data_IF_521536390164
#
_entry.id   IF_521536390164
#
_cell.length_a   1.000
_cell.length_b   1.000
_cell.length_c   1.000
_cell.angle_alpha   90.00
_cell.angle_beta   90.00
_cell.angle_gamma   90.00
#
_symmetry.space_group_name_H-M   'P 1'
#
loop_
_entity.id
_entity.type
_entity.pdbx_description
1 polymer ?
#
# COMPACT_ATOMS: atom_id res chain seq x y z
N UNK A 1 -36.82 -14.67 46.41
CA UNK A 1 -36.41 -14.63 45.20
C UNK A 1 -35.92 -13.02 44.73
N UNK A 2 -35.08 -12.56 45.38
CA UNK A 2 -34.74 -11.11 44.71
C UNK A 2 -33.06 -10.83 44.78
N UNK A 3 -32.74 -10.55 43.61
CA UNK A 3 -31.46 -9.99 43.24
C UNK A 3 -30.11 -10.96 43.30
N UNK A 4 -29.95 -11.38 42.16
CA UNK A 4 -28.75 -11.81 41.45
C UNK A 4 -28.77 -11.40 40.32
N UNK A 5 -28.61 -9.98 40.20
CA UNK A 5 -28.38 -9.26 39.10
C UNK A 5 -26.90 -9.37 39.59
N UNK A 6 -26.17 -10.21 38.64
CA UNK A 6 -24.65 -10.00 38.29
C UNK A 6 -23.99 -8.44 37.81
N UNK A 7 -23.67 -8.20 38.39
CA UNK A 7 -22.51 -6.85 38.11
C UNK A 7 -21.86 -7.11 37.12
N UNK A 8 -22.29 -7.11 35.83
CA UNK A 8 -21.54 -6.82 34.89
C UNK A 8 -20.84 -6.05 35.31
N UNK A 9 -19.18 -5.89 35.07
CA UNK A 9 -18.46 -5.75 35.15
C UNK A 9 -18.55 -5.54 34.13
N UNK A 10 -18.07 -3.54 33.54
CA UNK A 10 -17.86 -2.79 32.92
C UNK A 10 -16.23 -4.08 31.88
N UNK A 11 -16.17 -4.24 30.77
CA UNK A 11 -14.69 -4.71 30.29
C UNK A 11 -13.76 -3.75 30.57
N UNK A 12 -12.75 -4.36 30.71
CA UNK A 12 -11.20 -3.10 31.15
C UNK A 12 -11.33 -2.30 29.82
N UNK A 13 -10.99 -1.28 29.90
CA UNK A 13 -11.23 -0.11 28.74
C UNK A 13 -10.31 -0.34 27.65
N UNK A 14 -9.33 -1.12 28.38
CA UNK A 14 -8.50 -1.85 27.35
C UNK A 14 -8.95 -2.89 26.39
N UNK A 15 -9.80 -3.76 26.45
CA UNK A 15 -10.52 -4.72 26.10
C UNK A 15 -11.82 -3.62 25.04
N UNK A 16 -11.86 -2.55 25.37
CA UNK A 16 -13.35 -2.18 24.46
C UNK A 16 -12.21 -1.01 23.35
N UNK A 17 -11.40 -0.90 23.88
CA UNK A 17 -10.53 -0.04 22.70
C UNK A 17 -9.91 -1.07 22.03
N UNK A 18 -9.40 -2.37 22.11
CA UNK A 18 -9.02 -3.72 21.19
C UNK A 18 -10.33 -3.81 20.49
N UNK A 19 -11.46 -4.00 20.79
CA UNK A 19 -12.46 -4.40 19.91
C UNK A 19 -12.48 -3.44 18.97
N UNK A 20 -12.64 -1.98 19.42
CA UNK A 20 -12.97 -0.97 18.47
C UNK A 20 -11.98 -0.91 17.73
N UNK A 21 -10.66 -1.28 17.55
CA UNK A 21 -9.35 -1.20 16.61
C UNK A 21 -9.30 -2.36 15.60
N UNK A 22 -9.88 -3.89 16.37
CA UNK A 22 -10.22 -4.69 15.58
C UNK A 22 -11.08 -4.39 14.20
N UNK A 23 -12.50 -3.71 14.92
CA UNK A 23 -13.65 -3.46 14.38
C UNK A 23 -13.37 -2.20 12.76
N UNK A 24 -12.62 -1.84 13.51
CA UNK A 24 -12.28 -0.37 12.28
C UNK A 24 -11.04 -1.02 11.17
N UNK A 25 -10.10 -1.90 12.06
CA UNK A 25 -9.17 -2.70 11.08
C UNK A 25 -9.65 -3.87 9.86
N UNK A 26 -10.97 -3.87 10.13
CA UNK A 26 -11.69 -5.67 9.49
C UNK A 26 -12.87 -4.68 8.85
N UNK A 27 -13.46 -3.44 9.03
CA UNK A 27 -14.39 -2.79 8.50
C UNK A 27 -12.85 -1.74 7.24
N UNK A 28 -12.27 -1.67 7.76
CA UNK A 28 -11.20 -0.78 6.56
C UNK A 28 -10.84 -1.65 5.18
N UNK A 29 -10.62 -2.94 5.45
CA UNK A 29 -10.26 -4.03 5.27
C UNK A 29 -11.54 -4.69 4.16
N UNK A 30 -12.49 -4.89 4.17
CA UNK A 30 -13.77 -4.91 4.11
C UNK A 30 -14.03 -4.06 3.00
N UNK A 31 -14.16 -2.27 3.11
CA UNK A 31 -14.27 -1.52 2.48
C UNK A 31 -13.29 -1.62 1.27
N UNK A 32 -12.22 -1.89 1.26
CA UNK A 32 -11.09 -1.90 0.45
C UNK A 32 -11.94 -2.88 -0.51
N UNK A 33 -12.62 -4.03 -0.74
CA UNK A 33 -13.17 -4.56 -1.40
C UNK A 33 -14.52 -4.62 -2.05
N UNK A 34 -15.28 -4.24 -0.58
CA UNK A 34 -16.93 -3.93 -1.05
C UNK A 34 -17.37 -2.45 -1.61
N UNK A 35 -16.27 -1.60 -1.39
CA UNK A 35 -16.56 -0.18 -1.74
C UNK A 35 -15.84 -0.41 -3.24
N UNK A 36 -15.47 -0.78 -3.58
CA UNK A 36 -14.88 -1.03 -5.21
C UNK A 36 -16.21 -1.87 -6.01
N UNK A 37 -16.91 -2.85 -5.63
CA UNK A 37 -17.65 -3.57 -5.83
C UNK A 37 -19.53 -3.28 -5.97
N UNK A 38 -19.60 -2.18 -5.10
CA UNK A 38 -20.71 -1.49 -5.11
C UNK A 38 -20.54 -0.22 -5.96
N UNK A 39 -19.20 0.35 -6.38
CA UNK A 39 -19.34 1.13 -7.31
C UNK A 39 -19.57 0.47 -8.72
N UNK A 40 -18.52 -0.50 -9.03
CA UNK A 40 -19.00 -1.32 -10.36
C UNK A 40 -20.39 -1.77 -10.17
N UNK A 41 -20.98 -2.32 -9.17
CA UNK A 41 -22.69 -2.58 -9.80
C UNK A 41 -23.52 -1.10 -9.81
N UNK A 42 -23.18 -0.03 -9.27
CA UNK A 42 -23.97 1.12 -9.43
C UNK A 42 -23.70 1.80 -10.54
N UNK A 43 -22.67 1.50 -11.20
CA UNK A 43 -21.89 2.47 -12.67
C UNK A 43 -21.73 1.35 -13.61
N UNK A 44 -22.33 0.07 -13.90
CA UNK A 44 -22.39 -0.86 -14.84
C UNK A 44 -23.15 -0.45 -15.87
N UNK A 45 -24.59 0.06 -15.61
CA UNK A 45 -25.32 0.72 -16.60
C UNK A 45 -24.65 2.10 -17.67
N UNK A 46 -23.96 2.67 -16.99
CA UNK A 46 -23.79 3.89 -17.42
C UNK A 46 -22.01 3.74 -18.08
N UNK A 47 -20.95 2.67 -17.47
CA UNK A 47 -19.94 1.97 -17.71
C UNK A 47 -19.72 0.96 -18.36
N UNK A 48 -19.42 0.77 -19.63
CA UNK A 48 -19.33 -0.81 -19.64
C UNK A 48 -18.76 -1.85 -19.37
N UNK A 49 -19.58 -2.84 -18.80
CA UNK A 49 -18.34 -4.03 -18.19
C UNK A 49 -17.79 -4.93 -19.27
N UNK A 50 -15.91 -4.55 -19.03
CA UNK A 50 -15.27 -5.03 -20.06
C UNK A 50 -15.53 -6.68 -20.04
N UNK A 51 -15.66 -7.09 -18.85
CA UNK A 51 -16.28 -8.58 -18.90
C UNK A 51 -17.60 -9.10 -20.05
N UNK A 52 -18.37 -8.29 -20.36
CA UNK A 52 -19.43 -8.65 -22.04
C UNK A 52 -18.27 -8.56 -23.46
N UNK A 53 -17.24 -7.74 -23.15
CA UNK A 53 -16.38 -7.61 -24.38
C UNK A 53 -15.50 -8.16 -24.38
N UNK A 54 -15.38 -10.09 -24.65
CA UNK A 54 -14.37 -11.30 -24.62
C UNK A 54 -13.23 -11.19 -25.48
N UNK A 55 -13.47 -10.17 -26.70
CA UNK A 55 -12.44 -10.05 -27.61
C UNK A 55 -11.52 -8.82 -27.08
N UNK A 56 -10.22 -8.97 -27.70
CA UNK A 56 -9.46 -7.94 -27.15
C UNK A 56 -9.71 -6.89 -28.39
N UNK A 57 -9.86 -6.98 -29.68
CA UNK A 57 -10.62 -6.27 -30.86
C UNK A 57 -11.97 -5.24 -30.00
N UNK A 58 -12.42 -5.82 -28.90
CA UNK A 58 -13.92 -4.84 -28.57
C UNK A 58 -13.48 -4.40 -27.39
N UNK A 59 -12.61 -4.56 -26.74
CA UNK A 59 -11.76 -3.90 -25.50
C UNK A 59 -10.86 -2.72 -25.91
N UNK A 60 -10.25 -2.46 -27.05
CA UNK A 60 -9.10 -2.05 -27.22
C UNK A 60 -9.96 -0.37 -27.72
N UNK A 61 -10.96 -0.59 -28.74
CA UNK A 61 -11.58 1.12 -29.24
C UNK A 61 -12.35 1.70 -27.67
N UNK A 62 -12.56 0.49 -26.56
CA UNK A 62 -13.25 1.36 -25.65
C UNK A 62 -11.99 1.68 -24.59
N UNK A 63 -11.25 0.89 -24.31
CA UNK A 63 -9.55 1.36 -23.96
C UNK A 63 -9.11 3.01 -24.59
N UNK A 64 -9.06 3.21 -26.04
CA UNK A 64 -9.06 4.14 -26.96
C UNK A 64 -9.96 5.41 -26.18
N UNK A 65 -10.82 5.31 -26.45
CA UNK A 65 -11.76 6.09 -26.34
C UNK A 65 -12.04 6.86 -24.43
N UNK A 66 -11.81 6.07 -23.54
CA UNK A 66 -11.45 6.38 -22.22
C UNK A 66 -10.20 7.26 -21.75
N UNK A 67 -9.18 7.10 -22.24
CA UNK A 67 -7.81 7.54 -22.94
C UNK A 67 -7.90 8.42 -22.38
N UNK A 68 -8.48 9.44 -23.07
CA UNK A 68 -8.72 11.07 -22.38
C UNK A 68 -9.11 11.25 -21.45
N UNK A 69 -9.74 10.30 -20.80
CA UNK A 69 -10.27 10.78 -19.36
C UNK A 69 -9.46 10.29 -18.28
N UNK A 70 -8.79 8.92 -18.89
CA UNK A 70 -7.62 8.27 -18.35
C UNK A 70 -6.47 10.05 -17.65
N UNK A 71 -6.26 10.78 -19.02
CA UNK A 71 -5.11 11.49 -18.46
C UNK A 71 -5.83 12.53 -17.81
N UNK A 72 -7.37 12.83 -17.43
CA UNK A 72 -7.57 14.09 -16.16
C UNK A 72 -7.55 13.51 -15.55
N UNK A 73 -7.87 12.26 -15.22
CA UNK A 73 -8.46 11.55 -14.14
C UNK A 73 -6.89 11.98 -13.25
N UNK A 74 -6.03 10.86 -13.85
CA UNK A 74 -4.31 11.11 -13.33
C UNK A 74 -4.41 12.54 -13.25
N UNK A 75 -4.37 13.55 -14.24
CA UNK A 75 -4.15 14.70 -13.52
C UNK A 75 -4.78 15.50 -12.42
N UNK A 76 -5.90 15.25 -12.19
CA UNK A 76 -6.97 15.16 -10.83
C UNK A 76 -5.77 14.63 -9.43
N UNK A 77 -5.57 13.13 -9.63
CA UNK A 77 -4.62 12.86 -8.57
C UNK A 77 -3.54 13.23 -8.30
N UNK A 78 -2.54 13.65 -9.49
CA UNK A 78 -1.28 14.48 -9.37
C UNK A 78 -1.89 15.99 -8.10
N UNK A 79 -2.77 16.38 -9.06
CA UNK A 79 -3.21 17.62 -8.31
C UNK A 79 -3.38 17.57 -6.81
N UNK A 80 -4.37 16.65 -6.93
CA UNK A 80 -4.49 16.65 -4.96
C UNK A 80 -3.24 16.34 -4.22
N UNK A 81 -2.77 15.71 -4.67
CA UNK A 81 -1.33 15.01 -3.91
C UNK A 81 -0.05 16.33 -4.08
N UNK A 82 0.03 16.78 -5.14
CA UNK A 82 0.89 17.98 -5.31
C UNK A 82 0.11 19.42 -4.01
N UNK A 83 -1.20 19.60 -4.60
CA UNK A 83 -2.38 20.50 -3.15
C UNK A 83 -1.82 20.09 -1.98
N UNK A 84 -1.83 19.11 -1.25
CA UNK A 84 -1.89 18.18 -0.22
C UNK A 84 -0.53 18.18 0.45
N UNK A 85 0.29 18.45 -0.72
CA UNK A 85 1.69 18.49 0.08
C UNK A 85 1.97 19.69 0.22
N UNK A 86 1.84 21.07 -0.92
CA UNK A 86 2.29 22.40 -0.73
C UNK A 86 1.13 23.15 0.07
N UNK A 87 -0.19 22.67 -0.04
CA UNK A 87 -0.76 22.89 1.17
C UNK A 87 -1.22 22.78 2.80
N UNK A 88 -0.13 21.58 2.82
CA UNK A 88 -0.05 21.02 4.37
C UNK A 88 -1.13 20.67 4.37
N UNK A 89 -2.13 19.75 3.78
CA UNK A 89 -2.84 19.23 4.10
C UNK A 89 -3.11 17.91 4.20
N UNK A 90 -2.64 17.00 4.51
CA UNK A 90 -2.02 15.54 5.29
C UNK A 90 -3.62 14.63 4.25
N UNK A 91 -4.84 14.99 4.45
CA UNK A 91 -5.80 14.24 4.32
C UNK A 91 -6.10 14.34 2.87
N UNK A 92 -5.24 15.27 1.91
CA UNK A 92 -5.72 15.42 0.61
C UNK A 92 -4.38 14.99 0.30
N UNK A 93 -3.07 14.50 0.90
CA UNK A 93 -2.61 13.93 0.62
C UNK A 93 -2.18 12.35 0.29
N UNK A 94 -2.98 12.16 1.53
CA UNK A 94 -3.43 10.59 2.27
C UNK A 94 -4.67 10.26 0.75
N UNK A 95 -5.43 10.86 0.52
CA UNK A 95 -6.79 10.81 -0.36
C UNK A 95 -5.89 10.67 -1.44
N UNK A 96 -5.22 11.06 -2.61
CA UNK A 96 -4.47 11.23 -3.76
C UNK A 96 -3.89 9.79 -3.90
N UNK A 97 -2.78 10.10 -2.78
CA UNK A 97 -2.06 8.58 -2.16
C UNK A 97 -3.10 7.04 -2.28
N UNK A 98 -3.99 6.75 -1.86
CA UNK A 98 -5.36 6.42 -1.87
C UNK A 98 -5.81 5.96 -3.22
N UNK A 99 -6.25 7.52 -4.13
CA UNK A 99 -6.70 7.06 -5.36
C UNK A 99 -5.58 6.26 -6.07
N UNK A 100 -3.87 6.97 -6.36
CA UNK A 100 -3.32 6.45 -6.95
C UNK A 100 -3.67 4.59 -6.80
N UNK A 101 -3.78 4.09 -5.75
CA UNK A 101 -3.40 2.39 -4.83
C UNK A 101 -4.98 1.35 -5.59
N UNK A 102 -5.80 2.66 -5.15
CA UNK A 102 -7.58 2.21 -5.51
C UNK A 102 -7.04 0.92 -6.69
N UNK A 103 -6.64 1.46 -8.18
CA UNK A 103 -6.59 1.04 -9.38
C UNK A 103 -5.49 -0.26 -8.96
N UNK A 104 -4.61 -0.68 -8.06
CA UNK A 104 -4.31 -1.79 -7.79
C UNK A 104 -4.89 -3.00 -6.89
N UNK A 105 -5.88 -2.36 -6.01
CA UNK A 105 -6.99 -2.84 -5.49
C UNK A 105 -7.72 -3.24 -6.01
N UNK A 106 -8.36 -2.84 -7.40
CA UNK A 106 -9.62 -3.28 -8.06
C UNK A 106 -9.08 -4.63 -8.83
N UNK A 107 -7.38 -4.93 -9.21
CA UNK A 107 -7.27 -6.15 -9.59
C UNK A 107 -7.51 -7.28 -8.80
N UNK A 108 -7.29 -7.19 -7.36
CA UNK A 108 -7.31 -8.10 -6.67
C UNK A 108 -8.87 -8.28 -5.96
N UNK A 109 -10.13 -7.53 -6.35
CA UNK A 109 -11.50 -7.81 -6.14
C UNK A 109 -11.82 -8.48 -6.42
N UNK A 110 -11.77 -8.85 -7.37
CA UNK A 110 -12.30 -9.74 -8.59
C UNK A 110 -12.10 -9.46 -9.68
N UNK A 111 -11.53 -10.60 -10.53
CA UNK A 111 -11.79 -9.87 -12.00
C UNK A 111 -12.67 -9.35 -12.59
N UNK A 112 -13.69 -9.14 -12.09
CA UNK A 112 -14.99 -8.09 -12.41
C UNK A 112 -15.19 -7.06 -12.13
N UNK A 113 -14.19 -6.69 -11.41
CA UNK A 113 -14.45 -4.99 -10.90
C UNK A 113 -13.78 -3.99 -12.40
N UNK A 114 -13.54 -4.63 -13.57
CA UNK A 114 -12.61 -4.19 -14.15
C UNK A 114 -12.66 -2.61 -14.73
N UNK A 115 -14.00 -2.49 -14.55
CA UNK A 115 -14.19 -1.10 -15.00
C UNK A 115 -15.45 -0.30 -14.41
N UNK A 116 -16.35 -0.45 -13.96
CA UNK A 116 -17.62 0.05 -13.59
C UNK A 116 -16.91 1.31 -12.31
N UNK A 117 -17.05 0.44 -11.50
CA UNK A 117 -16.62 0.94 -10.21
C UNK A 117 -15.02 1.98 -9.78
N UNK A 118 -14.15 0.66 -9.56
CA UNK A 118 -12.81 1.30 -9.36
C UNK A 118 -11.94 1.32 -10.96
N UNK A 119 -12.80 0.70 -11.47
CA UNK A 119 -12.23 1.70 -13.33
C UNK A 119 -12.25 3.18 -13.67
N UNK A 120 -13.19 3.52 -12.86
CA UNK A 120 -12.94 4.93 -12.77
C UNK A 120 -11.11 5.26 -12.61
N UNK A 121 -10.82 4.59 -11.67
CA UNK A 121 -9.65 5.22 -10.82
C UNK A 121 -8.96 4.91 -11.62
N UNK A 122 -8.88 3.63 -12.22
CA UNK A 122 -7.83 3.02 -13.13
C UNK A 122 -7.71 3.41 -14.27
N UNK A 123 -8.70 4.04 -15.04
CA UNK A 123 -9.00 4.90 -15.89
C UNK A 123 -7.31 5.43 -16.75
N UNK A 124 -7.27 6.46 -14.80
CA UNK A 124 -5.68 7.13 -14.57
C UNK A 124 -4.75 6.82 -15.23
N UNK A 125 -4.44 5.04 -15.32
CA UNK A 125 -3.38 4.83 -15.82
C UNK A 125 -3.58 3.81 -17.01
N UNK A 126 -4.58 4.37 -18.03
CA UNK A 126 -5.11 3.67 -19.25
C UNK A 126 -3.89 4.28 -20.06
N UNK A 127 -3.30 5.99 -19.99
CA UNK A 127 -2.28 6.18 -20.77
C UNK A 127 -0.79 5.43 -20.58
N UNK A 128 -0.90 4.53 -20.12
CA UNK A 128 0.47 3.69 -19.45
C UNK A 128 0.52 2.76 -19.44
N UNK A 129 -1.18 1.84 -20.07
CA UNK A 129 -1.80 0.42 -20.57
C UNK A 129 -0.99 -0.21 -21.59
N UNK A 130 -0.32 0.29 -22.58
CA UNK A 130 0.16 -0.28 -23.58
C UNK A 130 1.61 0.22 -23.33
N UNK A 131 1.97 0.58 -22.24
CA UNK A 131 3.84 0.40 -21.77
C UNK A 131 3.41 -0.43 -20.57
N UNK A 132 3.52 -1.74 -20.59
CA UNK A 132 3.62 -2.24 -19.90
C UNK A 132 4.94 -2.12 -18.74
N UNK A 133 6.02 -2.09 -19.29
CA UNK A 133 7.92 -1.51 -19.41
C UNK A 133 7.19 -0.50 -17.76
N UNK A 134 6.43 0.45 -18.35
CA UNK A 134 6.24 1.79 -17.41
C UNK A 134 5.72 0.29 -15.95
N UNK A 135 4.54 0.35 -15.93
CA UNK A 135 4.49 -0.12 -14.87
C UNK A 135 5.35 -1.20 -14.05
N UNK A 136 6.06 -1.93 -14.64
CA UNK A 136 6.75 -2.94 -14.00
C UNK A 136 8.12 -1.97 -13.42
N UNK A 137 8.50 -0.65 -13.49
CA UNK A 137 9.13 0.20 -12.95
C UNK A 137 9.36 -0.11 -11.71
N UNK A 138 8.58 -0.98 -10.48
CA UNK A 138 8.83 -0.81 -9.09
C UNK A 138 9.12 -2.08 -9.39
N UNK A 139 9.23 -3.56 -10.11
CA UNK A 139 9.43 -5.13 -9.82
C UNK A 139 10.56 -6.01 -9.28
N UNK A 140 11.57 -4.34 -8.56
CA UNK A 140 12.53 -5.12 -7.56
C UNK A 140 12.19 -5.27 -6.45
N UNK A 141 10.77 -4.87 -5.99
CA UNK A 141 9.90 -4.95 -4.78
C UNK A 141 9.65 -6.42 -4.13
N UNK A 142 9.26 -6.94 -5.51
CA UNK A 142 9.33 -8.59 -5.48
C UNK A 142 10.31 -9.28 -4.62
N UNK A 143 11.70 -8.91 -4.67
CA UNK A 143 12.60 -9.40 -4.48
C UNK A 143 12.31 -10.18 -3.08
N UNK A 144 12.11 -9.50 -2.48
CA UNK A 144 11.75 -9.57 -0.65
C UNK A 144 11.04 -11.03 -0.51
N UNK A 145 9.59 -10.98 -1.38
CA UNK A 145 8.82 -12.15 -1.16
C UNK A 145 9.42 -13.36 -1.74
N UNK A 146 10.12 -13.14 -3.70
CA UNK A 146 10.75 -14.36 -3.93
C UNK A 146 12.05 -14.82 -3.63
N UNK A 147 12.61 -14.31 -2.39
CA UNK A 147 13.79 -15.17 -1.93
C UNK A 147 12.97 -16.14 -1.19
N UNK A 148 12.07 -15.99 0.17
CA UNK A 148 11.65 -17.23 0.49
C UNK A 148 10.92 -18.29 -0.05
N UNK A 149 10.15 -17.55 -1.41
CA UNK A 149 9.35 -18.52 -2.50
C UNK A 149 10.26 -19.66 -3.16
N UNK A 150 11.83 -19.25 -3.50
CA UNK A 150 12.82 -19.80 -4.11
C UNK A 150 13.63 -20.77 -3.04
N UNK A 151 13.61 -20.36 -2.07
CA UNK A 151 14.17 -21.41 -0.63
C UNK A 151 13.43 -22.49 -0.85
N UNK A 152 11.83 -22.13 -0.51
CA UNK A 152 11.27 -23.47 -0.51
C UNK A 152 10.60 -24.59 -1.76
N UNK A 153 11.19 -23.56 -2.74
CA UNK A 153 10.85 -24.30 -4.24
C UNK A 153 12.61 -25.34 -4.34
N UNK A 154 13.34 -24.44 -3.63
CA UNK A 154 14.88 -25.27 -3.64
C UNK A 154 14.93 -26.87 -3.03
N UNK A 155 14.06 -26.43 -1.66
CA UNK A 155 14.04 -26.90 -0.37
C UNK A 155 13.37 -28.65 -0.69
N UNK A 156 12.46 -28.53 -1.48
CA UNK A 156 11.49 -29.93 -1.99
C UNK A 156 10.39 -29.08 -2.76
N UNK A 157 10.77 -28.43 -3.80
CA UNK A 157 9.28 -27.83 -5.02
C UNK A 157 7.78 -27.61 -3.84
N UNK A 158 8.23 -26.93 -3.01
CA UNK A 158 7.34 -26.94 -2.03
C UNK A 158 6.68 -25.29 -2.45
N UNK A 159 5.33 -25.21 -2.94
CA UNK A 159 4.70 -23.71 -3.50
C UNK A 159 4.38 -23.22 -2.30
N UNK A 160 5.00 -22.21 -1.74
CA UNK A 160 4.40 -21.53 -0.35
C UNK A 160 4.33 -20.07 -1.28
N UNK A 161 3.77 -19.53 -2.32
CA UNK A 161 3.53 -18.21 -3.15
C UNK A 161 2.12 -17.72 -2.32
N UNK A 162 1.51 -18.21 -2.06
CA UNK A 162 -0.06 -17.81 -1.78
C UNK A 162 -0.01 -17.85 -0.22
N UNK A 163 0.33 -18.67 0.76
CA UNK A 163 0.79 -18.78 1.79
C UNK A 163 1.54 -17.59 2.27
N UNK A 164 2.62 -17.19 1.54
CA UNK A 164 3.63 -16.16 1.84
C UNK A 164 2.61 -14.09 1.49
N UNK A 165 1.84 -14.52 0.85
CA UNK A 165 1.14 -13.58 0.27
C UNK A 165 0.06 -13.26 1.50
N UNK A 166 -0.59 -14.18 1.77
CA UNK A 166 -1.58 -14.18 3.04
C UNK A 166 -0.82 -14.05 4.37
N UNK A 167 0.48 -14.59 4.55
CA UNK A 167 1.53 -14.06 5.36
C UNK A 167 1.09 -12.58 5.43
N UNK A 168 1.70 -11.93 4.29
CA UNK A 168 2.02 -10.68 4.13
C UNK A 168 0.32 -9.83 4.50
N UNK A 169 -0.33 -10.11 3.79
CA UNK A 169 -1.69 -9.38 4.14
C UNK A 169 -2.21 -9.27 6.00
N UNK A 170 -2.24 -10.73 6.38
CA UNK A 170 -2.32 -10.92 8.13
C UNK A 170 -1.64 -10.04 9.14
N UNK A 171 -0.55 -10.82 8.52
CA UNK A 171 0.76 -9.52 9.42
C UNK A 171 0.85 -8.02 9.52
N UNK A 172 0.11 -7.45 7.82
CA UNK A 172 -0.10 -6.09 7.74
C UNK A 172 -1.15 -5.92 8.50
N UNK A 173 -2.35 -6.57 8.47
CA UNK A 173 -3.40 -6.20 9.00
C UNK A 173 -2.59 -6.26 11.05
N UNK A 174 -2.52 -7.23 11.40
CA UNK A 174 -2.02 -7.18 12.68
C UNK A 174 -1.44 -6.33 13.40
N UNK A 175 -0.32 -5.94 12.12
CA UNK A 175 0.51 -4.18 13.20
C UNK A 175 -0.23 -3.15 12.87
N UNK A 176 -1.21 -3.09 11.62
CA UNK A 176 -2.23 -1.59 12.08
C UNK A 176 -3.06 -1.95 12.92
N UNK A 177 -3.78 -3.16 13.52
CA UNK A 177 -4.70 -3.34 14.53
C UNK A 177 -3.62 -2.92 15.88
N UNK A 178 -2.75 -3.57 15.99
CA UNK A 178 -1.85 -3.13 17.08
C UNK A 178 -1.09 -1.74 17.30
N UNK A 179 -0.91 -1.15 16.34
CA UNK A 179 -0.90 0.30 15.97
C UNK A 179 -2.19 1.28 16.47
N UNK A 180 -3.17 1.04 16.29
CA UNK A 180 -4.54 1.26 16.30
C UNK A 180 -4.88 1.19 17.98
N UNK A 181 -4.89 -0.04 18.34
CA UNK A 181 -4.88 0.07 19.56
C UNK A 181 -4.70 0.62 20.82
N UNK A 182 -2.88 0.69 20.57
CA UNK A 182 -2.05 1.38 20.86
C UNK A 182 -1.86 2.72 21.13
N UNK A 183 -2.55 3.75 19.96
CA UNK A 183 -2.58 4.91 19.89
C UNK A 183 -4.36 5.40 20.05
N UNK A 184 -5.68 4.49 20.11
CA UNK A 184 -6.61 4.54 21.03
C UNK A 184 -6.06 4.22 22.39
N UNK A 185 -5.47 3.56 23.21
CA UNK A 185 -4.83 3.99 24.44
C UNK A 185 -4.16 4.89 24.98
N UNK A 186 -3.47 5.29 24.21
CA UNK A 186 -2.22 6.61 24.33
C UNK A 186 -3.47 7.90 24.23
N UNK A 187 -4.39 8.23 23.39
CA UNK A 187 -5.18 9.01 22.90
C UNK A 187 -6.07 9.42 24.42
N UNK A 188 -6.22 8.15 24.77
CA UNK A 188 -7.71 7.64 26.08
C UNK A 188 -7.12 8.27 27.76
N UNK A 189 -5.38 8.25 27.35
CA UNK A 189 -4.56 8.52 28.67
C UNK A 189 -4.61 9.79 28.50
N UNK A 190 -4.49 10.72 27.12
CA UNK A 190 -4.39 11.89 26.92
C UNK A 190 -2.78 12.55 26.87
N UNK A 191 -2.59 11.38 27.00
CA UNK A 191 -0.79 11.54 25.90
C UNK A 191 -0.99 12.22 24.39
N UNK A 192 -0.10 13.35 24.05
CA UNK A 192 0.59 13.65 23.57
C UNK A 192 1.41 12.94 22.09
N UNK A 193 2.32 12.34 22.40
CA UNK A 193 3.21 11.27 22.18
C UNK A 193 3.61 9.93 22.82
N UNK A 194 3.13 9.02 21.69
CA UNK A 194 2.97 7.70 22.22
C UNK A 194 3.88 7.05 21.80
N UNK A 195 4.68 6.60 22.84
CA UNK A 195 5.83 6.17 22.92
C UNK A 195 6.36 4.42 23.55
N UNK A 196 4.77 4.19 23.87
CA UNK A 196 4.82 2.41 24.49
C UNK A 196 4.18 1.68 23.77
N UNK A 197 4.25 0.38 23.94
CA UNK A 197 3.89 -1.08 22.85
C UNK A 197 4.35 -0.93 21.96
N UNK A 198 3.77 -1.21 20.61
CA UNK A 198 4.19 -1.01 19.12
C UNK A 198 5.07 -0.31 18.90
N UNK A 199 4.69 1.21 19.42
CA UNK A 199 5.27 2.36 18.77
C UNK A 199 6.78 2.19 19.79
N UNK A 200 7.54 1.59 20.36
CA UNK A 200 8.56 1.18 21.09
C UNK A 200 9.60 0.56 19.66
N UNK A 201 8.73 0.25 18.91
CA UNK A 201 9.50 -0.79 17.73
C UNK A 201 8.98 -0.15 16.49
N UNK A 202 8.55 0.83 16.15
CA UNK A 202 7.84 1.30 15.08
C UNK A 202 7.33 2.81 15.66
N UNK A 203 8.27 3.97 14.99
CA UNK A 203 6.99 5.16 15.24
C UNK A 203 6.15 5.43 14.82
N UNK A 204 5.68 4.88 13.27
CA UNK A 204 4.77 4.83 12.48
C UNK A 204 4.22 3.81 12.42
N UNK A 205 3.71 2.67 13.34
CA UNK A 205 3.33 1.21 12.99
C UNK A 205 2.15 1.09 12.22
N UNK A 206 0.92 1.66 12.02
CA UNK A 206 -0.16 1.80 11.64
C UNK A 206 -0.05 1.85 9.59
N UNK A 207 1.40 3.29 10.03
CA UNK A 207 1.83 3.50 8.44
C UNK A 207 2.05 1.63 7.34
N UNK A 208 3.70 1.47 8.37
CA UNK A 208 4.08 0.10 7.93
C UNK A 208 3.20 -1.00 7.99
N UNK A 209 2.32 -1.24 8.65
CA UNK A 209 1.25 -2.35 8.82
C UNK A 209 0.40 -2.33 7.35
N UNK A 210 -0.20 -0.72 7.10
CA UNK A 210 -0.71 -0.61 6.01
C UNK A 210 -0.03 -0.71 4.40
N UNK A 211 1.12 -0.49 4.76
CA UNK A 211 2.45 -0.78 3.27
C UNK A 211 2.37 -2.56 3.64
N UNK A 212 2.51 -2.90 4.24
CA UNK A 212 3.15 -4.26 4.34
C UNK A 212 1.33 -5.22 4.24
N UNK A 213 0.33 -4.64 4.25
CA UNK A 213 -0.66 -5.71 3.88
C UNK A 213 -0.97 -5.04 2.81
N UNK A 214 -1.18 -4.00 2.18
CA UNK A 214 -1.16 -3.58 0.51
C UNK A 214 -0.02 -4.04 -0.21
N UNK A 215 1.27 -4.38 -0.20
CA UNK A 215 2.36 -5.00 -0.57
C UNK A 215 1.49 -6.66 -0.87
N UNK A 216 1.01 -7.07 0.44
CA UNK A 216 0.22 -8.47 0.31
C UNK A 216 -0.63 -9.01 -0.34
N UNK A 217 -2.16 -7.66 -0.34
CA UNK A 217 -2.60 -7.37 -1.65
C UNK A 217 -2.21 -7.08 -3.18
N UNK A 218 -1.28 -6.79 -3.17
CA UNK A 218 -0.65 -6.21 -4.61
C UNK A 218 -0.20 -8.29 -5.35
N UNK A 219 0.36 -8.53 -3.83
CA UNK A 219 1.30 -10.09 -4.83
C UNK A 219 0.29 -10.72 -4.93
N UNK A 220 -0.93 -11.12 -4.17
CA UNK A 220 -1.93 -11.92 -3.86
C UNK A 220 -2.75 -11.49 -5.03
N UNK A 221 -3.02 -10.21 -6.11
CA UNK A 221 -3.44 -9.85 -6.84
C UNK A 221 -2.54 -10.20 -8.05
N UNK A 222 -1.50 -10.39 -8.15
CA UNK A 222 -0.73 -10.82 -9.05
C UNK A 222 -0.26 -12.31 -9.37
N UNK A 223 -0.64 -12.98 -8.17
CA UNK A 223 -0.63 -14.21 -8.24
C UNK A 223 -2.27 -14.61 -8.82
N UNK A 224 -3.02 -14.82 -8.59
CA UNK A 224 -4.83 -15.14 -8.66
C UNK A 224 -4.97 -14.15 -10.43
N UNK A 225 -4.69 -13.79 -10.50
CA UNK A 225 -5.59 -12.60 -12.21
C UNK A 225 -4.98 -13.38 -13.58
N UNK A 226 -5.67 -14.35 -13.44
CA UNK A 226 -5.67 -14.23 -15.34
C UNK A 226 -7.11 -14.22 -16.03
N UNK A 227 -7.05 -12.75 -16.59
CA UNK A 227 -7.96 -12.31 -17.63
C UNK A 227 -7.91 -12.73 -18.53
N UNK A 228 -9.17 -12.90 -19.15
CA UNK A 228 -9.17 -13.28 -21.05
C UNK A 228 -7.45 -13.38 -21.64
N UNK A 229 -7.49 -14.55 -21.29
CA UNK A 229 -6.18 -15.22 -21.62
C UNK A 229 -4.96 -14.22 -21.29
N UNK A 230 -4.81 -13.51 -20.74
CA UNK A 230 -3.63 -12.08 -20.15
C UNK A 230 -3.65 -12.03 -19.26
N UNK A 231 -2.57 -12.13 -18.97
CA UNK A 231 -1.67 -11.86 -17.65
C UNK A 231 -1.35 -10.49 -17.72
N UNK A 232 -2.13 -9.55 -16.37
CA UNK A 232 -2.17 -8.33 -16.09
C UNK A 232 -0.96 -7.67 -15.81
N UNK A 233 -0.22 -7.16 -16.72
CA UNK A 233 1.19 -6.71 -15.82
C UNK A 233 1.01 -6.29 -14.42
N UNK A 234 2.35 -6.38 -13.74
CA UNK A 234 2.41 -6.69 -12.73
C UNK A 234 2.45 -4.74 -11.97
N UNK A 235 1.59 -4.62 -11.39
CA UNK A 235 1.17 -3.03 -10.86
C UNK A 235 2.45 -2.42 -9.79
N UNK A 236 3.39 -2.82 -10.09
CA UNK A 236 4.40 -2.29 -9.25
C UNK A 236 4.78 -1.32 -9.11
N UNK A 237 4.74 -0.12 -9.74
CA UNK A 237 5.02 1.33 -9.90
C UNK A 237 3.99 2.31 -8.93
N UNK A 238 2.76 1.81 -9.22
CA UNK A 238 1.36 2.37 -8.42
C UNK A 238 1.52 2.38 -6.94
N UNK A 239 1.75 0.88 -7.15
CA UNK A 239 2.18 0.41 -4.98
C UNK A 239 3.26 1.48 -4.92
N UNK A 240 4.33 1.35 -5.47
CA UNK A 240 5.26 2.00 -5.23
C UNK A 240 5.29 3.39 -4.86
N UNK A 241 4.91 4.32 -5.95
CA UNK A 241 4.72 5.09 -5.69
C UNK A 241 3.67 6.10 -4.48
N UNK A 242 2.62 5.17 -4.39
CA UNK A 242 1.63 5.18 -2.86
C UNK A 242 2.52 5.15 -1.74
N UNK A 243 3.39 3.78 -1.86
CA UNK A 243 4.25 3.87 -0.52
C UNK A 243 4.99 4.35 -0.19
N UNK A 244 5.70 5.05 -0.73
CA UNK A 244 6.50 6.49 -0.83
C UNK A 244 5.94 7.61 -0.30
N UNK A 245 4.59 7.94 -0.98
CA UNK A 245 3.89 9.05 -0.62
C UNK A 245 3.27 8.82 0.69
N UNK A 246 2.95 7.22 1.41
CA UNK A 246 2.75 7.22 2.80
C UNK A 246 4.01 7.55 3.69
N UNK A 247 5.28 7.11 3.18
CA UNK A 247 6.54 7.30 4.17
C UNK A 247 6.42 9.23 4.41
N UNK A 248 6.37 9.39 2.92
CA UNK A 248 6.65 11.16 2.84
C UNK A 248 5.43 11.94 3.59
N UNK A 249 4.13 10.92 4.36
CA UNK A 249 3.07 11.40 5.22
C UNK A 249 3.79 11.52 6.66
N UNK A 250 4.35 10.07 6.82
CA UNK A 250 5.20 10.05 7.81
C UNK A 250 5.84 10.81 8.49
N UNK A 251 7.16 11.29 7.29
CA UNK A 251 7.89 12.06 7.45
C UNK A 251 7.24 13.28 7.93
N UNK A 252 6.19 14.08 7.49
CA UNK A 252 6.05 15.43 7.79
C UNK A 252 5.06 15.16 9.09
N UNK A 253 4.27 14.39 9.24
CA UNK A 253 4.15 14.00 10.51
C UNK A 253 4.67 14.12 11.57
N UNK A 254 6.64 13.17 11.51
CA UNK A 254 7.77 14.04 12.38
C UNK A 254 7.87 15.29 12.44
N UNK A 255 8.02 16.01 11.13
CA UNK A 255 8.30 17.59 11.30
C UNK A 255 7.31 18.37 12.60
N UNK A 256 6.13 17.88 12.42
CA UNK A 256 4.94 18.54 12.92
C UNK A 256 5.11 18.13 14.55
N UNK A 257 5.76 17.10 15.20
CA UNK A 257 5.45 16.35 16.32
C UNK A 257 7.31 16.94 16.89
N UNK A 258 8.40 16.97 16.18
CA UNK A 258 9.18 18.08 16.44
C UNK A 258 8.91 19.37 16.69
N UNK A 259 8.08 19.74 15.79
CA UNK A 259 7.93 21.28 16.35
C UNK A 259 6.67 21.51 17.66
N UNK A 260 6.17 20.58 18.24
CA UNK A 260 4.85 20.48 18.84
C UNK A 260 5.42 20.59 20.19
N UNK A 261 6.68 19.64 20.63
CA UNK A 261 7.33 18.82 22.05
C UNK A 261 8.58 18.65 21.15
N UNK A 262 9.85 19.43 21.16
CA UNK A 262 10.87 19.48 20.64
C UNK A 262 11.75 18.44 21.49
N UNK A 263 11.54 18.34 22.28
CA UNK A 263 12.75 17.52 24.04
C UNK A 263 11.86 16.03 23.61
N UNK A 264 10.82 16.40 24.07
CA UNK A 264 10.39 14.73 24.45
C UNK A 264 10.30 13.73 22.76
N UNK A 265 9.74 14.65 21.70
CA UNK A 265 10.38 13.93 20.54
C UNK A 265 11.20 13.74 19.97
N UNK A 266 12.39 14.35 20.36
CA UNK A 266 14.19 14.07 20.24
C UNK A 266 14.12 12.96 21.11
N UNK A 267 14.04 12.73 22.14
CA UNK A 267 14.72 11.23 22.87
C UNK A 267 13.57 10.24 22.28
N UNK A 268 12.48 10.56 22.13
CA UNK A 268 11.47 9.36 21.61
C UNK A 268 12.40 8.56 20.05
N UNK A 269 12.10 10.01 19.73
CA UNK A 269 13.00 9.86 17.67
C UNK A 269 14.32 8.81 18.14
N UNK A 270 15.09 8.83 19.28
CA UNK A 270 16.39 8.31 19.00
C UNK A 270 16.22 6.89 19.91
N UNK A 271 15.02 6.74 20.25
CA UNK A 271 15.21 5.57 21.23
C UNK A 271 14.22 4.53 20.21
N UNK A 272 13.30 5.04 19.20
CA UNK A 272 12.43 4.40 18.63
C UNK A 272 12.76 4.31 16.51
N UNK A 273 12.98 3.31 15.86
CA UNK A 273 12.97 2.83 14.59
C UNK A 273 12.10 3.72 14.02
N UNK A 274 12.10 4.69 12.59
CA UNK A 274 11.29 4.84 11.97
C UNK A 274 9.96 4.04 11.34
N UNK A 275 10.16 3.06 11.23
CA UNK A 275 9.36 2.14 10.72
C UNK A 275 10.01 0.89 10.70
N UNK A 276 10.58 0.27 10.05
CA UNK A 276 11.74 -1.19 10.51
C UNK A 276 12.27 -1.13 11.52
N UNK A 277 12.25 -1.60 12.49
CA UNK A 277 14.05 -2.54 13.17
C UNK A 277 14.88 -2.87 12.81
N UNK A 278 15.26 -2.10 11.83
CA UNK A 278 17.01 -2.41 11.01
C UNK A 278 17.99 -2.78 11.83
N UNK A 279 18.77 -3.23 11.09
CA UNK A 279 20.33 -3.79 11.86
C UNK A 279 20.53 -1.90 11.65
N UNK A 280 21.49 -1.70 12.22
CA UNK A 280 22.26 -0.30 12.18
C UNK A 280 22.99 -0.08 10.93
N UNK A 281 23.92 -1.30 10.08
CA UNK A 281 24.08 -1.58 8.73
C UNK A 281 23.34 -1.22 8.00
N UNK A 282 22.14 -1.91 7.72
CA UNK A 282 21.46 -1.89 6.75
C UNK A 282 20.44 -0.62 6.72
N UNK A 283 20.27 0.01 7.93
CA UNK A 283 19.59 1.48 8.49
C UNK A 283 20.45 2.54 7.69
N UNK A 284 21.87 2.56 7.65
CA UNK A 284 23.31 2.88 7.55
C UNK A 284 23.03 3.26 5.94
N UNK A 285 22.61 2.02 5.37
CA UNK A 285 22.78 2.04 3.81
C UNK A 285 21.39 2.07 3.32
N UNK A 286 20.33 1.45 3.85
CA UNK A 286 19.30 2.86 3.15
C UNK A 286 19.55 4.20 2.76
N UNK A 287 19.56 5.00 4.28
CA UNK A 287 19.50 6.12 4.59
C UNK A 287 21.09 7.09 4.41
N UNK A 288 21.88 6.00 3.41
CA UNK A 288 23.58 7.26 2.69
C UNK A 288 23.06 8.18 1.49
N UNK A 289 22.02 7.72 1.01
CA UNK A 289 21.64 8.78 -0.19
C UNK A 289 21.72 9.81 0.71
N UNK A 290 20.67 9.95 1.81
CA UNK A 290 20.29 11.08 2.42
C UNK A 290 21.29 11.81 2.84
N UNK A 291 22.02 10.73 3.46
CA UNK A 291 23.41 11.86 4.64
C UNK A 291 24.06 12.45 4.09
N UNK A 292 24.40 11.77 2.04
CA UNK A 292 25.00 12.38 1.90
C UNK A 292 24.28 13.97 1.48
N UNK A 293 23.41 13.55 0.99
CA UNK A 293 22.77 15.01 0.04
C UNK A 293 22.39 16.37 0.74
N UNK A 294 22.19 15.79 2.33
CA UNK A 294 21.27 16.24 3.65
C UNK A 294 21.91 16.30 4.61
N UNK A 295 23.06 15.58 4.83
CA UNK A 295 24.08 15.56 5.85
C UNK A 295 23.02 15.32 7.04
N UNK A 296 21.70 13.87 7.11
CA UNK A 296 21.16 13.79 8.29
C UNK A 296 20.80 12.49 7.59
N UNK A 297 20.16 11.44 8.51
CA UNK A 297 19.78 10.13 8.13
C UNK A 297 18.16 10.26 7.71
N UNK A 298 17.84 11.55 8.13
CA UNK A 298 16.19 11.73 7.92
C UNK A 298 16.29 13.18 7.43
N UNK A 299 14.80 13.44 6.45
CA UNK A 299 14.72 15.07 5.88
C UNK A 299 14.40 15.71 6.84
N UNK A 300 14.77 17.07 7.40
CA UNK A 300 14.65 17.88 7.92
C UNK A 300 13.14 19.09 7.64
N UNK A 301 13.05 19.02 6.63
CA UNK A 301 12.10 19.99 6.10
C UNK A 301 11.04 19.93 4.74
N UNK A 302 10.17 20.07 4.64
CA UNK A 302 9.73 19.56 3.33
C UNK A 302 9.94 19.68 1.81
N UNK A 303 11.08 20.27 1.84
CA UNK A 303 12.05 20.62 0.29
C UNK A 303 12.53 18.88 0.16
N UNK A 304 13.19 18.39 1.34
CA UNK A 304 13.78 17.21 1.50
C UNK A 304 13.09 16.38 1.67
N UNK A 305 11.59 16.51 2.02
CA UNK A 305 10.92 15.13 2.24
C UNK A 305 10.82 15.13 0.38
N UNK A 306 10.19 15.74 -0.45
CA UNK A 306 10.15 16.04 -1.79
C UNK A 306 11.29 15.07 -2.59
N UNK A 307 12.09 15.47 -2.26
CA UNK A 307 13.78 14.93 -2.72
C UNK A 307 14.00 13.51 -2.37
N UNK A 308 13.14 13.26 -0.74
CA UNK A 308 13.86 11.78 -0.72
C UNK A 308 12.68 11.21 -1.48
N UNK A 309 11.39 11.19 -1.49
CA UNK A 309 10.83 11.09 -2.94
C UNK A 309 11.08 10.30 -4.12
N UNK A 310 11.59 11.53 -4.57
CA UNK A 310 12.39 11.73 -6.01
C UNK A 310 13.56 10.66 -5.82
N UNK A 311 14.61 10.60 -5.03
CA UNK A 311 15.22 9.74 -4.90
C UNK A 311 15.30 8.53 -5.13
N UNK A 312 14.50 8.30 -3.97
CA UNK A 312 13.79 6.85 -3.51
C UNK A 312 13.17 5.97 -5.08
N UNK A 313 12.47 7.19 -5.19
CA UNK A 313 11.62 6.25 -6.62
C UNK A 313 12.54 6.02 -7.20
N UNK A 314 13.25 6.95 -7.93
CA UNK A 314 14.32 6.78 -8.87
C UNK A 314 15.51 5.91 -8.88
N UNK A 315 15.71 5.35 -7.74
CA UNK A 315 16.36 4.27 -7.24
C UNK A 315 16.23 2.87 -7.39
N UNK A 316 14.78 2.66 -6.83
CA UNK A 316 14.02 1.95 -7.04
C UNK A 316 13.84 1.66 -8.84
N UNK A 317 13.14 2.39 -9.70
CA UNK A 317 13.30 2.51 -10.83
C UNK A 317 14.11 1.90 -11.10
N UNK A 318 15.73 2.56 -11.43
CA UNK A 318 16.73 2.20 -11.75
C UNK A 318 17.08 0.51 -11.55
N UNK A 319 16.25 0.29 -10.05
CA UNK A 319 16.92 -1.36 -9.73
C UNK A 319 16.17 -1.75 -10.53
N UNK A 320 15.27 -2.04 -10.87
CA UNK A 320 14.09 -2.62 -11.67
C UNK A 320 14.25 -2.67 -12.75
N UNK A 321 15.42 -2.06 -14.17
CA UNK A 321 15.52 -2.41 -15.50
C UNK A 321 16.23 -3.35 -15.69
N UNK A 322 16.72 -3.94 -14.81
CA UNK A 322 17.03 -5.24 -15.45
C UNK A 322 15.94 -6.02 -15.17
N UNK A 323 14.92 -6.32 -14.15
CA UNK A 323 13.89 -6.83 -14.76
C UNK A 323 12.86 -6.87 -15.31
N UNK A 324 12.81 -6.27 -16.03
CA UNK A 324 12.39 -5.40 -17.78
C UNK A 324 12.69 -6.31 -18.75
N UNK A 325 13.68 -6.77 -18.49
CA UNK A 325 14.41 -8.00 -19.93
C UNK A 325 13.95 -9.36 -19.02
N UNK A 326 13.98 -9.40 -17.52
CA UNK A 326 13.54 -10.78 -17.71
C UNK A 326 12.08 -10.90 -17.66
N UNK A 327 11.32 -11.97 -17.74
CA UNK A 327 10.08 -12.22 -17.77
C UNK A 327 10.07 -12.53 -16.15
N UNK A 328 9.53 -11.92 -15.61
CA UNK A 328 10.01 -11.74 -14.08
C UNK A 328 8.45 -11.19 -13.43
N UNK A 329 7.76 -11.97 -12.72
CA UNK A 329 8.82 -12.98 -11.52
C UNK A 329 8.55 -13.90 -12.41
N UNK A 330 9.63 -15.40 -12.32
CA UNK A 330 9.50 -16.55 -12.96
C UNK A 330 8.04 -17.11 -12.29
N UNK A 331 7.77 -16.99 -10.80
CA UNK A 331 7.66 -18.20 -9.91
C UNK A 331 5.33 -17.59 -10.24
N UNK A 332 5.50 -16.42 -11.16
CA UNK A 332 3.98 -16.29 -11.17
C UNK A 332 4.15 -16.49 -13.24
N UNK A 333 4.97 -17.62 -13.60
CA UNK A 333 5.24 -18.05 -14.88
C UNK A 333 4.38 -19.40 -14.87
N UNK A 334 4.79 -20.06 -13.40
CA UNK A 334 4.48 -21.17 -13.72
C UNK A 334 3.21 -22.00 -13.59
N UNK A 335 2.17 -20.99 -13.47
CA UNK A 335 0.93 -21.18 -13.68
C UNK A 335 0.63 -21.31 -15.55
N UNK A 336 0.94 -22.19 -16.04
CA UNK A 336 1.11 -22.80 -17.06
C UNK A 336 0.02 -23.21 -16.58
N UNK A 337 -1.50 -22.72 -17.17
CA UNK A 337 -3.03 -23.25 -17.71
C UNK A 337 -3.20 -24.00 -19.18
N UNK A 338 -3.45 -25.14 -18.94
CA UNK A 338 -3.56 -25.76 -20.85
C UNK A 338 -3.89 -25.74 -21.10
N UNK A 339 -4.85 -24.41 -21.38
CA UNK A 339 -5.72 -23.93 -22.47
C UNK A 339 -5.25 -22.43 -22.92
N UNK A 340 -3.81 -22.08 -23.48
CA UNK A 340 -3.44 -21.57 -23.48
C UNK A 340 -2.60 -21.23 -25.13
N UNK A 341 -3.03 -22.52 -25.52
CA UNK A 341 -2.30 -22.71 -27.53
C UNK A 341 -3.18 -22.18 -28.15
#
# INVERSE_FOLDING_TARGET
MARIIRKISKPPILAQLTVLAVVFTLALAFATEEIPRLLNQALSQRVPDIHGLWSPQAVEPFVDSMRTVGYVLLGVVVALIIIGFVGKRRGLLSLGSIFLFLPTFGYFAAPMFFLAGLGLFKVGWLPFSNAESIMRLGDIVYVPYMIPVYIFELAGNIDVRMILAYIAVGAGLFMFTLGTVTWFYGKHQGKETIDFGIYKYSRHPQYLGFIIWSYGVMIVGALTQVYAGRRYPPITLPWLISALIIVCVALLEEINMRQKDPEGYLAYRESAPFMFPLPERLSNFITAPLRKLFKSNQPQNRKQILATFGIYLGIVMLLSLPFLQIHWPPALRWIDWPYLD
#
